data_IF_561420661132
#
_entry.id   IF_561420661132
#
_cell.length_a   1.000
_cell.length_b   1.000
_cell.length_c   1.000
_cell.angle_alpha   90.00
_cell.angle_beta   90.00
_cell.angle_gamma   90.00
#
_symmetry.space_group_name_H-M   'P 1'
#
loop_
_entity.id
_entity.type
_entity.pdbx_description
1 polymer ?
#
# COMPACT_ATOMS: atom_id res chain seq x y z
N UNK A 1 12.71 8.32 -10.15
CA UNK A 1 11.81 7.42 -9.38
C UNK A 1 11.55 5.98 -9.96
N UNK A 2 11.62 5.01 -9.15
CA UNK A 2 11.26 3.59 -9.77
C UNK A 2 9.61 3.92 -9.62
N UNK A 3 9.27 3.94 -10.71
CA UNK A 3 7.62 4.26 -10.84
C UNK A 3 6.95 2.52 -10.84
N UNK A 4 7.54 1.56 -11.55
CA UNK A 4 7.33 0.57 -11.64
C UNK A 4 7.21 -0.16 -9.84
N UNK A 5 8.18 0.02 -9.30
CA UNK A 5 8.28 -0.57 -7.73
C UNK A 5 7.54 -0.03 -7.47
N UNK A 6 6.97 1.65 -7.11
CA UNK A 6 6.26 2.30 -6.24
C UNK A 6 4.57 1.83 -6.46
N UNK A 7 4.36 1.36 -7.95
CA UNK A 7 2.79 1.51 -8.48
C UNK A 7 2.77 -0.40 -7.87
N UNK A 8 4.06 -1.46 -7.58
CA UNK A 8 4.24 -2.82 -7.49
C UNK A 8 4.34 -2.09 -5.33
N UNK A 9 3.64 -1.34 -4.78
CA UNK A 9 3.48 -0.88 -3.46
C UNK A 9 5.18 -1.29 -2.48
N UNK A 10 6.00 -1.12 -3.21
CA UNK A 10 7.37 -1.19 -2.60
C UNK A 10 7.67 -0.37 -1.35
N UNK A 11 7.07 0.74 -1.14
CA UNK A 11 6.94 1.56 -0.05
C UNK A 11 6.12 1.29 1.04
N UNK A 12 5.66 0.20 1.00
CA UNK A 12 5.32 -0.65 1.98
C UNK A 12 5.86 -1.39 3.42
N UNK A 13 5.97 -1.29 4.60
CA UNK A 13 6.75 -1.73 6.12
C UNK A 13 6.36 -3.45 5.58
N UNK A 14 6.44 -4.49 4.74
CA UNK A 14 5.80 -5.57 5.00
C UNK A 14 5.80 -6.06 6.37
N UNK A 15 6.83 -5.94 7.36
CA UNK A 15 7.29 -6.18 8.59
C UNK A 15 6.49 -5.80 9.51
N UNK A 16 6.18 -4.52 9.25
CA UNK A 16 5.32 -4.02 10.13
C UNK A 16 3.77 -4.51 9.74
N UNK A 17 3.22 -5.12 8.73
CA UNK A 17 2.15 -5.44 8.40
C UNK A 17 1.79 -6.63 8.82
N UNK A 18 3.18 -7.84 8.77
CA UNK A 18 3.02 -9.33 9.45
C UNK A 18 3.25 -9.24 10.97
N UNK A 19 3.80 -8.12 11.81
CA UNK A 19 3.48 -8.16 13.07
C UNK A 19 2.25 -7.34 13.08
N UNK A 20 1.51 -6.33 12.69
CA UNK A 20 0.02 -6.44 12.90
C UNK A 20 -0.64 -7.72 12.72
N UNK A 21 -0.54 -8.14 11.53
CA UNK A 21 -1.33 -9.45 11.41
C UNK A 21 -1.46 -10.69 13.06
N UNK A 22 0.11 -10.71 13.11
CA UNK A 22 0.06 -11.09 14.44
C UNK A 22 -0.08 -10.83 15.59
N UNK A 23 -0.79 -9.85 15.74
CA UNK A 23 -1.48 -9.01 17.09
C UNK A 23 -2.74 -9.26 16.49
N UNK A 24 -3.07 -9.64 15.25
CA UNK A 24 -4.98 -9.67 15.17
C UNK A 24 -5.34 -8.57 14.92
N UNK A 25 -4.89 -7.29 14.37
CA UNK A 25 -5.80 -5.78 14.69
C UNK A 25 -6.84 -6.12 13.51
N UNK A 26 -7.72 -5.20 13.62
CA UNK A 26 -8.75 -4.93 12.66
C UNK A 26 -8.12 -4.39 11.27
N UNK A 27 -6.88 -4.09 11.18
CA UNK A 27 -6.59 -3.43 9.55
C UNK A 27 -6.27 -4.61 9.14
N UNK A 28 -5.32 -5.64 9.92
CA UNK A 28 -5.13 -6.92 9.46
C UNK A 28 -5.82 -7.89 8.88
N UNK A 29 -6.01 -7.49 9.20
CA UNK A 29 -8.33 -8.27 8.94
C UNK A 29 -9.14 -7.93 7.63
N UNK A 30 -8.85 -6.31 7.56
CA UNK A 30 -9.37 -5.84 6.60
C UNK A 30 -8.20 -6.32 5.34
N UNK A 31 -7.19 -5.98 5.72
CA UNK A 31 -6.36 -6.32 4.70
C UNK A 31 -5.83 -7.84 3.78
N UNK A 32 -6.71 -8.53 4.83
CA UNK A 32 -6.88 -10.12 4.24
C UNK A 32 -8.34 -9.69 3.19
N UNK A 33 -9.24 -9.18 3.86
CA UNK A 33 -10.58 -9.66 2.93
C UNK A 33 -10.12 -8.56 1.36
N UNK A 34 -9.12 -7.65 1.72
CA UNK A 34 -8.69 -6.84 0.10
C UNK A 34 -8.06 -7.37 -0.69
N UNK A 35 -7.15 -8.47 0.02
CA UNK A 35 -6.36 -9.10 -0.68
C UNK A 35 -7.36 -10.34 -1.59
N UNK A 36 -8.11 -10.58 -0.91
CA UNK A 36 -9.01 -11.62 -1.43
C UNK A 36 -9.86 -10.91 -2.50
N UNK A 37 -10.01 -9.90 -2.25
CA UNK A 37 -10.63 -9.14 -3.60
C UNK A 37 -10.10 -8.79 -4.65
N UNK A 38 -9.05 -8.42 -4.31
CA UNK A 38 -8.16 -8.14 -5.13
C UNK A 38 -7.74 -9.68 -6.35
N UNK A 39 -7.61 -10.50 -5.53
CA UNK A 39 -7.18 -12.00 -6.23
C UNK A 39 -8.27 -12.43 -7.37
N UNK A 40 -9.63 -11.96 -6.42
CA UNK A 40 -11.04 -12.37 -7.42
C UNK A 40 -11.31 -11.92 -8.77
N UNK A 41 -10.54 -10.47 -8.81
CA UNK A 41 -10.71 -10.14 -10.54
C UNK A 41 -9.74 -10.11 -11.02
N UNK A 42 -8.47 -10.05 -10.31
CA UNK A 42 -7.24 -10.37 -11.00
C UNK A 42 -7.32 -11.66 -11.96
N UNK A 43 -7.75 -12.64 -11.14
CA UNK A 43 -8.04 -13.78 -11.75
C UNK A 43 -6.16 -14.92 -11.53
N UNK A 44 -6.11 -15.40 -12.95
CA UNK A 44 -5.01 -16.41 -12.87
C UNK A 44 -3.56 -15.40 -13.14
N UNK A 45 -3.85 -14.19 -12.80
CA UNK A 45 -2.12 -13.14 -12.45
C UNK A 45 -0.82 -13.93 -11.92
N UNK A 46 -0.27 -13.95 -12.58
CA UNK A 46 1.09 -14.81 -12.16
C UNK A 46 1.94 -14.36 -11.31
N UNK A 47 2.28 -14.78 -10.04
CA UNK A 47 3.33 -14.51 -9.22
C UNK A 47 4.71 -13.54 -9.99
N UNK A 48 5.26 -12.21 -9.72
CA UNK A 48 6.68 -12.02 -10.05
C UNK A 48 7.60 -12.71 -8.77
N UNK A 49 8.59 -13.42 -9.68
CA UNK A 49 9.23 -14.44 -8.39
C UNK A 49 10.43 -14.01 -7.62
N UNK A 50 10.88 -12.24 -7.61
CA UNK A 50 11.46 -11.59 -6.71
C UNK A 50 10.58 -11.09 -5.40
N UNK A 51 8.93 -10.75 -5.88
CA UNK A 51 8.20 -10.35 -5.29
C UNK A 51 7.18 -11.42 -4.16
N UNK A 52 7.86 -12.68 -4.60
CA UNK A 52 6.69 -14.18 -3.72
C UNK A 52 8.10 -14.29 -2.74
N UNK A 53 9.09 -14.05 -3.42
CA UNK A 53 10.65 -14.54 -2.41
C UNK A 53 10.43 -13.06 -1.37
N UNK A 54 10.11 -12.01 -1.24
CA UNK A 54 10.34 -11.55 -0.48
C UNK A 54 9.25 -11.41 0.89
N UNK A 55 8.47 -12.06 0.59
CA UNK A 55 6.80 -12.40 1.72
C UNK A 55 7.25 -13.97 2.10
N UNK A 56 8.22 -14.30 1.60
CA UNK A 56 8.31 -15.66 2.16
C UNK A 56 8.44 -16.09 3.76
N UNK A 57 9.36 -15.53 3.90
CA UNK A 57 9.84 -15.72 5.35
C UNK A 57 8.85 -15.50 6.25
N UNK A 58 7.97 -14.43 6.03
CA UNK A 58 7.13 -13.22 6.82
C UNK A 58 5.64 -14.12 6.91
N UNK A 59 5.56 -14.58 8.51
CA UNK A 59 3.95 -15.21 8.81
C UNK A 59 2.97 -14.44 8.39
N UNK A 60 2.74 -14.43 6.95
CA UNK A 60 1.38 -13.69 6.64
C UNK A 60 0.31 -15.14 5.91
N UNK A 61 -0.95 -14.57 5.85
CA UNK A 61 -1.95 -15.49 5.05
C UNK A 61 -1.39 -15.51 3.51
N UNK A 62 -1.59 -16.52 2.86
CA UNK A 62 -0.85 -16.94 1.24
C UNK A 62 -1.99 -16.00 1.02
N UNK A 63 -3.20 -15.67 0.84
CA UNK A 63 -3.50 -14.27 -0.07
C UNK A 63 -3.04 -13.10 0.00
N UNK A 64 -2.61 -12.82 0.73
CA UNK A 64 -1.81 -11.73 1.41
C UNK A 64 -0.24 -11.66 0.58
N UNK A 65 0.45 -12.78 0.36
CA UNK A 65 0.89 -12.75 -0.32
C UNK A 65 1.22 -12.92 -2.15
N UNK A 66 0.42 -13.88 -2.23
CA UNK A 66 -0.23 -13.87 -3.43
C UNK A 66 -0.56 -12.79 -4.10
N UNK A 67 -1.20 -11.70 -3.61
CA UNK A 67 -2.07 -10.81 -3.82
C UNK A 67 -0.73 -9.57 -4.40
N UNK A 68 0.28 -9.84 -3.54
CA UNK A 68 1.05 -8.76 -3.58
C UNK A 68 1.99 -9.26 -4.77
N UNK A 69 2.39 -10.81 -4.50
CA UNK A 69 3.44 -11.00 -5.65
C UNK A 69 2.83 -10.90 -7.00
N UNK A 70 1.97 -10.22 -7.64
CA UNK A 70 1.01 -10.54 -8.76
C UNK A 70 0.25 -9.29 -9.00
N UNK A 71 1.20 -7.87 -8.73
CA UNK A 71 0.49 -7.06 -9.14
C UNK A 71 0.25 -6.74 -10.53
N UNK A 72 -1.24 -6.11 -11.03
CA UNK A 72 -2.07 -6.44 -12.06
C UNK A 72 -0.88 -4.94 -13.47
N UNK A 73 -1.11 -4.89 -14.88
CA UNK A 73 -1.23 -3.90 -15.21
C UNK A 73 -2.14 -3.03 -15.05
N UNK A 74 -0.90 -1.40 -14.67
CA UNK A 74 -1.93 -0.20 -14.53
C UNK A 74 -3.33 -0.41 -15.24
N UNK A 75 -3.09 -0.58 -16.52
CA UNK A 75 -4.56 -0.39 -17.01
C UNK A 75 -5.65 -2.00 -17.29
N UNK A 76 -5.17 -2.87 -16.15
CA UNK A 76 -6.26 -3.86 -15.99
C UNK A 76 -7.24 -3.33 -15.37
N UNK A 77 -8.36 -4.26 -15.40
CA UNK A 77 -9.60 -4.01 -14.65
C UNK A 77 -9.36 -4.66 -12.97
N UNK A 78 -8.13 -5.50 -12.68
CA UNK A 78 -8.14 -5.11 -11.42
C UNK A 78 -7.38 -4.01 -10.93
N UNK A 79 -6.99 -3.03 -11.48
CA UNK A 79 -5.94 -1.94 -11.15
C UNK A 79 -6.57 -1.05 -9.88
N UNK A 80 -7.87 -0.76 -9.95
CA UNK A 80 -8.55 -0.46 -8.68
C UNK A 80 -8.54 -1.26 -7.28
N UNK A 81 -8.78 -2.91 -7.42
CA UNK A 81 -8.99 -3.32 -6.57
C UNK A 81 -7.30 -3.54 -6.18
N UNK A 82 -6.47 -3.83 -6.77
CA UNK A 82 -4.86 -3.60 -6.64
C UNK A 82 -4.72 -2.11 -5.27
N UNK A 83 -5.28 -1.41 -5.77
CA UNK A 83 -5.41 -0.21 -5.20
C UNK A 83 -5.53 0.52 -3.63
N UNK A 84 -6.55 -0.48 -3.36
CA UNK A 84 -7.51 -0.73 -2.47
C UNK A 84 -6.77 -1.37 -1.42
N UNK A 85 -6.29 -2.30 -1.99
CA UNK A 85 -5.23 -3.41 -1.28
C UNK A 85 -4.03 -2.93 -0.64
N UNK A 86 -3.31 -2.11 -1.29
CA UNK A 86 -2.19 -1.08 -1.41
C UNK A 86 -2.72 -0.54 -0.24
N UNK A 87 -3.66 0.24 -0.21
CA UNK A 87 -4.44 1.33 0.71
C UNK A 87 -4.50 0.62 2.43
N UNK A 88 -5.11 -0.31 2.50
CA UNK A 88 -5.26 -1.63 3.31
C UNK A 88 -4.22 -1.97 3.87
N UNK A 89 -2.99 -1.94 3.62
CA UNK A 89 -1.68 -2.15 3.34
C UNK A 89 -1.17 -1.68 4.70
N UNK A 90 -1.02 -0.02 4.10
CA UNK A 90 -0.97 1.31 4.79
C UNK A 90 -1.24 1.27 6.19
N UNK A 91 -2.31 0.91 5.86
CA UNK A 91 -3.58 0.85 6.85
C UNK A 91 -2.61 0.21 8.20
N UNK A 92 -2.49 -1.03 8.03
CA UNK A 92 -2.11 -2.33 8.38
C UNK A 92 -0.91 -1.99 8.95
N UNK A 93 0.02 -0.97 8.41
CA UNK A 93 1.35 -0.60 8.65
C UNK A 93 1.12 0.36 9.64
N UNK A 94 0.44 1.34 9.48
CA UNK A 94 0.50 2.35 10.35
C UNK A 94 -0.51 2.18 11.87
N UNK A 95 -0.99 1.18 11.99
CA UNK A 95 -1.41 0.43 13.00
C UNK A 95 -0.60 0.55 14.34
N UNK A 96 0.98 -0.32 13.77
CA UNK A 96 2.03 -0.35 14.08
C UNK A 96 3.20 0.66 14.62
N UNK A 97 2.72 2.41 13.54
CA UNK A 97 3.34 3.15 13.97
C UNK A 97 2.65 3.75 14.94
N UNK A 98 3.65 4.42 16.26
CA UNK A 98 3.32 5.09 17.26
C UNK A 98 2.05 6.32 16.78
N UNK A 99 1.35 7.54 17.24
CA UNK A 99 0.33 8.04 16.83
C UNK A 99 1.34 9.66 16.24
N UNK A 100 2.51 9.87 17.11
CA UNK A 100 2.45 11.03 17.00
C UNK A 100 3.52 10.73 16.06
N UNK A 101 4.13 9.58 15.48
CA UNK A 101 5.44 9.45 14.18
C UNK A 101 4.40 9.55 13.12
N UNK A 102 3.23 9.11 13.14
CA UNK A 102 2.70 8.95 11.42
C UNK A 102 2.67 10.33 10.99
N UNK A 103 2.05 11.65 11.74
CA UNK A 103 2.13 12.57 10.75
C UNK A 103 3.26 12.79 9.77
N UNK A 104 4.46 12.54 9.99
CA UNK A 104 5.70 13.01 9.15
C UNK A 104 6.02 11.66 8.49
N UNK A 105 5.61 10.58 8.95
CA UNK A 105 5.58 9.29 7.63
C UNK A 105 4.25 9.23 6.79
N UNK A 106 3.08 10.43 6.93
CA UNK A 106 2.06 10.71 6.20
C UNK A 106 2.40 11.53 5.15
N UNK A 107 2.77 12.41 6.03
CA UNK A 107 3.68 13.79 4.76
C UNK A 107 4.37 13.26 4.09
N UNK A 108 5.14 12.05 4.25
CA UNK A 108 6.38 12.62 3.27
C UNK A 108 6.39 11.13 1.96
N UNK A 109 5.01 10.23 2.39
CA UNK A 109 4.59 9.03 1.72
C UNK A 109 3.33 10.05 0.62
N UNK A 110 2.73 11.49 0.82
CA UNK A 110 1.73 12.20 0.54
C UNK A 110 2.75 12.59 -0.42
N UNK A 111 4.33 13.15 0.02
CA UNK A 111 4.44 14.38 -1.14
C UNK A 111 5.78 12.77 -2.00
N UNK A 112 5.84 12.17 -1.73
CA UNK A 112 6.81 10.84 -2.52
C UNK A 112 5.06 10.21 -3.37
N UNK A 113 4.07 10.23 -3.15
CA UNK A 113 2.95 9.91 -4.48
C UNK A 113 2.65 11.42 -5.37
N UNK A 114 2.81 12.49 -4.71
CA UNK A 114 2.55 13.67 -5.88
C UNK A 114 3.93 13.45 -6.44
N UNK A 115 4.87 13.31 -6.32
CA UNK A 115 6.21 13.36 -6.99
C UNK A 115 6.38 12.29 -8.44
N UNK A 116 5.85 11.00 -8.11
CA UNK A 116 5.91 9.66 -8.76
C UNK A 116 4.46 10.43 -9.85
N UNK A 117 3.46 10.58 -8.72
CA UNK A 117 2.41 11.21 -10.18
C UNK A 117 2.75 12.19 -11.12
N UNK A 118 3.74 13.30 -10.54
CA UNK A 118 4.26 13.81 -11.89
C UNK A 118 5.47 13.72 -12.81
N UNK A 119 6.16 12.85 -12.43
CA UNK A 119 6.92 12.09 -12.84
C UNK A 119 6.23 10.97 -14.03
N UNK A 120 5.39 10.49 -13.94
CA UNK A 120 4.28 9.61 -14.38
C UNK A 120 4.14 10.36 -15.34
N UNK A 121 3.71 11.78 -16.20
CA UNK A 121 2.95 12.38 -16.64
C UNK A 121 1.55 12.77 -16.54
N UNK A 122 1.51 13.51 -16.66
CA UNK A 122 -0.20 14.91 -16.09
C UNK A 122 -0.94 13.35 -17.07
N UNK A 123 -2.45 12.78 -16.27
CA UNK A 123 -3.56 12.43 -17.48
C UNK A 123 -2.88 10.76 -17.68
N UNK A 124 -1.86 10.46 -17.33
CA UNK A 124 -1.94 8.95 -17.85
C UNK A 124 -2.75 8.22 -16.15
N UNK A 125 -2.29 7.00 -16.68
CA UNK A 125 -3.08 6.31 -15.66
C UNK A 125 -2.53 5.84 -14.45
N UNK A 126 -0.88 5.61 -14.61
CA UNK A 126 -0.05 5.66 -13.51
C UNK A 126 -0.52 7.40 -12.70
N UNK A 127 -0.22 8.02 -13.12
CA UNK A 127 -0.80 9.45 -12.42
C UNK A 127 -1.63 9.44 -11.42
N UNK A 128 -3.24 9.06 -12.43
CA UNK A 128 -4.36 9.28 -11.60
C UNK A 128 -4.00 7.76 -10.50
N UNK A 129 -3.51 7.15 -10.52
CA UNK A 129 -3.46 5.73 -9.53
C UNK A 129 -2.70 6.80 -8.40
N UNK A 130 -1.76 7.11 -8.41
CA UNK A 130 -0.10 7.92 -7.19
C UNK A 130 -1.46 9.11 -6.58
N UNK A 131 -2.33 9.35 -7.48
CA UNK A 131 -3.46 10.94 -6.78
C UNK A 131 -4.48 10.04 -6.15
N UNK A 132 -4.60 8.60 -6.63
CA UNK A 132 -5.64 7.79 -5.61
C UNK A 132 -5.17 7.69 -4.68
N UNK A 133 -4.01 7.33 -4.58
CA UNK A 133 -3.24 6.59 -3.25
C UNK A 133 -3.12 7.76 -2.40
N UNK A 134 -2.82 8.86 -2.78
CA UNK A 134 -2.68 9.99 -2.27
C UNK A 134 -3.46 10.26 -1.32
N UNK A 135 -4.83 10.68 -2.24
CA UNK A 135 -5.81 10.89 -1.59
C UNK A 135 -6.46 9.93 -0.40
N UNK A 136 -6.21 8.82 -0.86
CA UNK A 136 -6.74 7.91 0.38
C UNK A 136 -6.26 7.02 1.38
N UNK A 137 -4.86 8.07 1.69
CA UNK A 137 -3.71 8.20 3.18
C UNK A 137 -4.91 8.31 4.02
N UNK A 138 -4.67 7.89 5.16
CA UNK A 138 -5.45 8.67 6.91
C UNK A 138 -5.18 9.75 7.24
N UNK A 139 -5.33 10.38 7.86
CA UNK A 139 -4.51 11.46 8.61
C UNK A 139 -5.16 12.66 8.03
N UNK A 140 -6.32 13.21 7.35
CA UNK A 140 -6.89 14.21 6.82
C UNK A 140 -7.53 14.99 8.31
N UNK A 141 -7.25 14.82 9.11
CA UNK A 141 -7.34 15.22 10.35
C UNK A 141 -6.48 15.38 11.31
N UNK A 142 -4.92 15.15 10.50
CA UNK A 142 -3.34 14.96 11.20
C UNK A 142 -3.40 16.50 10.13
N UNK A 143 -2.18 17.37 10.90
CA UNK A 143 -1.78 18.07 10.83
C UNK A 143 -0.29 18.00 9.53
N UNK A 144 -0.36 18.65 9.04
CA UNK A 144 0.14 18.33 7.56
C UNK A 144 2.52 18.60 7.84
N UNK A 145 2.19 19.66 8.80
CA UNK A 145 3.23 20.30 9.79
C UNK A 145 3.80 18.83 10.22
N UNK A 146 5.30 18.60 9.77
CA UNK A 146 5.84 18.00 10.81
C UNK A 146 6.68 18.28 12.01
N UNK A 147 6.53 19.59 12.34
CA UNK A 147 6.30 20.43 13.61
C UNK A 147 5.59 20.48 14.85
N UNK A 148 4.39 19.39 13.96
CA UNK A 148 3.54 18.89 15.38
C UNK A 148 4.21 17.99 16.41
N UNK A 149 4.42 18.56 17.80
CA UNK A 149 4.64 18.36 18.62
C UNK A 149 2.98 18.13 19.64
N UNK A 150 2.77 16.65 19.94
CA UNK A 150 1.48 16.60 20.59
C UNK A 150 2.44 16.96 22.01
N UNK A 151 1.56 17.31 22.79
CA UNK A 151 1.49 17.89 23.75
C UNK A 151 0.33 16.79 25.30
#
# INVERSE_FOLDING_TARGET
>A
MDLPGLYGASFVDWEAVAASWSKRTVPSRLLLFAARRYLSVAGDAKPEGERAAFLESLKLPAEIKDAFASPPAPEAEAAPEWGAFTDAAIVAELEMVPYGERPILLAELRAGLVKAAEEAGPGTVLNRWFLARRAALPGDDLPESPEYLPV
#
